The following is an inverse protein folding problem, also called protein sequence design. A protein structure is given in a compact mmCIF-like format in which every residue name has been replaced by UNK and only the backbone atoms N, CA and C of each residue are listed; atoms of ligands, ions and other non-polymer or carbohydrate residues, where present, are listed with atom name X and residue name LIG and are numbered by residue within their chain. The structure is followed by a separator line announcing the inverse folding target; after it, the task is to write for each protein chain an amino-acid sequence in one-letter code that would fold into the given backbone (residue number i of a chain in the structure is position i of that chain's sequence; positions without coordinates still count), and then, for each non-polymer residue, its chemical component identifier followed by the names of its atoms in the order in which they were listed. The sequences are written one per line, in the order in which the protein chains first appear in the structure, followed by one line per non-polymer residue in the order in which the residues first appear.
data_IF_008649003272
#
_entry.id   IF_008649003272
#
_cell.length_a   1.000
_cell.length_b   1.000
_cell.length_c   1.000
_cell.angle_alpha   90.00
_cell.angle_beta   90.00
_cell.angle_gamma   90.00
#
_symmetry.space_group_name_H-M   'P 1'
#
loop_
_entity.id
_entity.type
_entity.pdbx_description
1 polymer ?
#
# COMPACT_ATOMS: atom_id res chain seq x y z
N UNK A 1 -23.93 -7.39 -4.10
CA UNK A 1 -22.45 -7.76 -3.05
C UNK A 1 -21.51 -8.23 -3.80
N UNK A 2 -20.73 -7.52 -4.76
CA UNK A 2 -19.34 -8.46 -5.49
C UNK A 2 -18.51 -9.38 -4.09
N UNK A 3 -18.45 -10.28 -4.03
CA UNK A 3 -17.44 -10.87 -2.92
C UNK A 3 -16.33 -11.44 -4.07
N UNK A 4 -15.50 -10.30 -3.57
CA UNK A 4 -14.01 -10.75 -3.86
C UNK A 4 -13.24 -11.95 -2.75
N UNK A 5 -12.53 -12.58 -3.78
CA UNK A 5 -11.44 -13.52 -3.51
C UNK A 5 -10.57 -13.05 -2.47
N UNK A 6 -9.38 -14.10 -1.49
CA UNK A 6 -8.61 -13.72 -0.81
C UNK A 6 -7.77 -13.07 -0.98
N UNK A 7 -7.18 -13.32 -2.23
CA UNK A 7 -6.02 -12.70 -3.34
C UNK A 7 -6.42 -11.24 -3.80
N UNK A 8 -8.07 -11.27 -4.11
CA UNK A 8 -8.52 -9.93 -4.88
C UNK A 8 -8.86 -8.89 -3.46
N UNK A 9 -8.88 -9.69 -2.07
CA UNK A 9 -9.17 -8.36 -1.14
C UNK A 9 -7.89 -8.12 -0.88
N UNK A 10 -6.51 -8.79 -0.81
CA UNK A 10 -5.39 -8.66 -0.46
C UNK A 10 -5.05 -7.43 -1.74
N UNK A 11 -5.16 -8.06 -2.65
CA UNK A 11 -4.86 -6.31 -3.96
C UNK A 11 -5.49 -5.29 -3.71
N UNK A 12 -6.84 -5.61 -3.50
CA UNK A 12 -7.58 -4.34 -2.86
C UNK A 12 -6.70 -3.64 -1.77
N UNK A 13 -6.26 -4.44 -0.65
CA UNK A 13 -5.35 -3.78 0.54
C UNK A 13 -4.01 -2.89 0.01
N UNK A 14 -3.71 -3.64 -0.97
CA UNK A 14 -1.82 -3.01 -1.40
C UNK A 14 -2.26 -1.83 -1.97
N UNK A 15 -3.74 -1.94 -2.88
CA UNK A 15 -3.91 -0.21 -3.20
C UNK A 15 -4.09 0.69 -2.15
N UNK A 16 -4.89 0.65 -1.01
CA UNK A 16 -4.29 1.27 0.10
C UNK A 16 -3.48 1.40 0.50
N UNK A 17 -2.07 0.39 1.01
CA UNK A 17 -1.34 0.54 1.24
C UNK A 17 -0.69 1.63 0.47
N UNK A 18 -0.36 1.71 -0.89
CA UNK A 18 0.17 2.61 -1.88
C UNK A 18 -0.23 3.88 -1.81
N UNK A 19 -1.97 4.21 -1.59
CA UNK A 19 -2.29 5.52 -1.47
C UNK A 19 -1.71 6.27 -0.34
N UNK A 20 -1.60 5.68 1.10
CA UNK A 20 -1.44 5.90 2.45
C UNK A 20 0.11 5.82 2.38
N UNK A 21 0.44 5.67 1.76
CA UNK A 21 2.07 5.59 1.77
C UNK A 21 2.68 6.02 0.97
N UNK A 22 1.73 6.73 -0.12
CA UNK A 22 2.06 7.74 -1.19
C UNK A 22 1.77 9.51 -0.25
N UNK A 23 1.18 9.70 0.78
CA UNK A 23 0.63 10.71 1.08
C UNK A 23 1.71 10.78 2.21
N UNK A 24 2.82 10.21 2.85
CA UNK A 24 3.75 10.17 3.52
C UNK A 24 5.40 10.79 2.83
N UNK A 25 5.30 10.87 1.52
CA UNK A 25 6.45 10.96 0.63
C UNK A 25 6.28 12.40 -0.10
N UNK A 26 7.23 13.33 -0.07
CA UNK A 26 7.22 14.55 -0.95
C UNK A 26 6.94 14.33 -2.42
N UNK A 27 7.15 13.43 -2.74
CA UNK A 27 7.58 12.76 -4.20
C UNK A 27 6.77 11.33 -4.49
N UNK A 28 6.19 10.79 -5.47
CA UNK A 28 6.01 9.24 -5.56
C UNK A 28 5.96 9.21 -7.23
N UNK A 29 5.98 7.68 -7.21
CA UNK A 29 5.93 7.09 -8.51
C UNK A 29 5.74 5.83 -8.90
N UNK A 30 4.42 5.23 -9.55
CA UNK A 30 4.10 3.83 -9.53
C UNK A 30 5.21 3.03 -10.16
N UNK A 31 5.86 1.73 -10.21
CA UNK A 31 6.59 1.19 -11.34
C UNK A 31 5.71 0.75 -12.04
N UNK A 32 4.40 0.38 -11.95
CA UNK A 32 3.82 -0.81 -12.80
C UNK A 32 2.45 -0.15 -12.53
N UNK A 33 2.24 0.81 -13.77
CA UNK A 33 0.73 1.13 -13.90
C UNK A 33 -0.36 0.51 -14.06
N UNK A 34 0.11 -0.71 -14.95
CA UNK A 34 -0.75 -1.93 -14.78
C UNK A 34 -1.32 -2.35 -13.48
N UNK A 35 -0.50 -2.63 -12.83
CA UNK A 35 -1.27 -3.22 -11.51
C UNK A 35 -1.61 -2.10 -10.77
N UNK A 36 -1.47 -1.11 -10.40
CA UNK A 36 -1.83 0.20 -10.14
C UNK A 36 -3.72 -0.18 -10.49
N UNK A 37 -3.92 -0.09 -11.91
CA UNK A 37 -4.94 -0.15 -12.10
C UNK A 37 -6.00 -1.03 -12.25
N UNK A 38 -4.82 -2.36 -11.76
CA UNK A 38 -5.68 -3.71 -11.30
C UNK A 38 -6.44 -3.13 -10.01
N UNK A 39 -5.28 -3.11 -8.65
CA UNK A 39 -5.74 -3.35 -7.19
C UNK A 39 -6.74 -1.95 -6.89
N UNK A 40 -6.41 -0.47 -7.62
CA UNK A 40 -7.13 0.30 -7.79
C UNK A 40 -8.86 -0.07 -7.89
N UNK A 41 -9.05 -0.87 -9.21
CA UNK A 41 -10.81 -1.07 -9.56
C UNK A 41 -11.00 -2.37 -8.36
N UNK A 42 -10.31 -3.19 -8.33
CA UNK A 42 -10.57 -4.32 -7.01
C UNK A 42 -10.86 -3.53 -5.89
N UNK A 43 -9.95 -2.41 -5.04
CA UNK A 43 -10.51 -1.62 -3.98
C UNK A 43 -11.50 -0.56 -4.12
N UNK A 44 -11.97 -0.40 -5.63
CA UNK A 44 -13.14 0.49 -5.66
C UNK A 44 -14.71 -0.28 -5.30
N UNK A 45 -14.28 -1.59 -5.90
CA UNK A 45 -15.14 -2.60 -5.48
C UNK A 45 -15.79 -2.80 -4.13
N UNK A 46 -15.03 -2.43 -3.11
CA UNK A 46 -15.06 -2.73 -1.76
C UNK A 46 -16.17 -1.78 -1.66
N UNK A 47 -17.41 -2.28 0.01
CA UNK A 47 -17.65 -1.07 0.41
C UNK A 47 -16.88 0.10 0.66
N UNK A 48 -17.60 1.25 0.93
CA UNK A 48 -17.61 2.49 1.97
C UNK A 48 -16.42 1.74 3.02
N UNK A 49 -17.65 1.73 4.13
CA UNK A 49 -16.60 1.03 5.02
C UNK A 49 -15.61 0.20 5.61
N UNK A 50 -15.63 -0.90 4.36
CA UNK A 50 -14.20 -1.97 4.38
C UNK A 50 -13.02 -1.00 3.28
N UNK A 51 -13.30 0.34 2.32
CA UNK A 51 -12.35 0.93 2.23
C UNK A 51 -11.68 1.77 3.52
N UNK A 52 -12.48 2.08 4.09
CA UNK A 52 -12.32 2.86 5.57
C UNK A 52 -11.50 2.38 6.44
N UNK A 53 -12.13 0.80 7.20
CA UNK A 53 -11.15 0.09 7.60
C UNK A 53 -10.09 -0.45 7.17
N UNK A 54 -9.75 -0.77 5.48
CA UNK A 54 -8.48 -0.89 5.47
C UNK A 54 -7.64 0.38 5.56
N UNK A 55 -7.36 1.55 4.85
CA UNK A 55 -6.97 2.41 5.41
C UNK A 55 -6.61 2.81 6.46
N UNK A 56 -7.51 2.44 7.46
CA UNK A 56 -7.01 2.74 9.23
C UNK A 56 -6.12 2.07 9.26
N UNK A 57 -6.52 0.85 9.17
CA UNK A 57 -5.06 -0.33 9.77
C UNK A 57 -4.41 0.22 9.15
N UNK A 58 -3.96 0.14 7.45
CA UNK A 58 -2.65 0.52 7.07
C UNK A 58 -1.81 2.10 7.62
N UNK A 59 -2.84 3.37 8.11
CA UNK A 59 -2.66 4.37 8.39
C UNK A 59 -1.87 3.52 10.09
N UNK A 60 -2.58 2.79 10.35
CA UNK A 60 -1.93 2.28 12.07
C UNK A 60 -0.67 2.09 12.07
N UNK A 61 -0.38 1.20 11.02
CA UNK A 61 0.82 0.14 10.33
C UNK A 61 2.11 1.17 10.16
N UNK A 62 1.65 2.00 9.42
CA UNK A 62 2.81 3.04 8.83
C UNK A 62 2.99 3.83 10.21
N UNK A 63 1.98 4.62 10.87
CA UNK A 63 2.32 5.36 12.01
C UNK A 63 3.13 4.13 13.02
N UNK A 64 2.94 3.11 13.64
CA UNK A 64 3.35 2.47 13.90
C UNK A 64 4.88 1.48 13.62
N UNK A 65 4.78 1.30 13.09
CA UNK A 65 5.72 0.53 12.39
C UNK A 65 6.90 1.08 11.38
N UNK A 66 6.43 1.70 10.60
CA UNK A 66 7.15 2.37 9.41
C UNK A 66 8.00 3.49 9.57
N UNK A 67 6.85 4.23 9.96
CA UNK A 67 7.65 5.77 9.91
C UNK A 67 8.58 5.83 10.69
N UNK A 68 8.83 4.92 12.31
CA UNK A 68 10.05 5.56 13.18
C UNK A 68 11.13 5.12 12.73
N UNK A 69 11.23 4.40 11.69
CA UNK A 69 12.21 3.17 10.94
C UNK A 69 12.81 4.15 9.65
N UNK A 70 12.37 4.81 9.51
CA UNK A 70 12.66 5.81 8.19
C UNK A 70 12.92 7.01 8.85
N UNK A 71 14.11 7.55 7.98
CA UNK A 71 14.78 9.43 8.00
C UNK A 71 14.53 10.26 7.44
N UNK A 72 13.94 11.39 8.44
CA UNK A 72 13.31 12.48 7.65
C UNK A 72 13.91 12.90 6.54
N UNK A 73 14.82 13.02 6.21
CA UNK A 73 15.40 12.96 4.76
C UNK A 73 15.25 12.33 3.58
N UNK A 74 14.57 11.32 4.02
CA UNK A 74 13.12 10.60 3.22
C UNK A 74 12.15 10.59 2.99
N UNK A 75 11.47 10.92 4.12
CA UNK A 75 10.17 11.31 3.25
C UNK A 75 9.84 12.80 2.39
N UNK A 76 11.60 13.61 2.50
CA UNK A 76 11.18 14.58 1.38
C UNK A 76 11.74 14.42 0.03
N UNK A 77 12.07 13.01 0.08
CA UNK A 77 12.76 12.17 -1.42
C UNK A 77 11.76 12.16 -2.22
N UNK A 78 11.99 11.99 -3.48
CA UNK A 78 11.50 10.79 -4.30
C UNK A 78 11.43 9.37 -4.26
N UNK A 79 10.29 8.73 -3.94
CA UNK A 79 10.25 7.55 -3.64
C UNK A 79 9.92 7.01 -5.04
N UNK A 80 10.22 5.59 -5.02
CA UNK A 80 9.17 4.46 -6.01
C UNK A 80 7.91 3.56 -5.44
N UNK A 81 7.31 3.61 -5.52
CA UNK A 81 6.30 2.22 -4.97
C UNK A 81 6.00 1.77 -6.07
N UNK A 82 6.14 -0.17 -5.19
CA UNK A 82 5.93 -0.77 -6.18
C UNK A 82 5.03 -2.09 -5.77
N UNK A 83 4.15 -2.14 -6.31
CA UNK A 83 2.82 -3.50 -5.82
C UNK A 83 3.77 -4.99 -5.97
N UNK A 84 3.93 -5.52 -4.93
CA UNK A 84 4.27 -7.00 -4.66
C UNK A 84 3.47 -8.15 -5.32
N UNK A 85 4.08 -8.62 -6.02
CA UNK A 85 3.84 -9.66 -7.30
C UNK A 85 2.59 -10.29 -7.00
N UNK A 86 2.44 -10.97 -5.54
CA UNK A 86 0.99 -11.38 -5.32
C UNK A 86 -0.23 -10.90 -4.76
N UNK A 87 0.12 -8.82 -4.88
CA UNK A 87 -0.73 -8.09 -3.98
C UNK A 87 -1.05 -8.25 -2.92
N UNK A 88 -0.01 -9.15 -1.97
CA UNK A 88 0.11 -8.77 -0.72
C UNK A 88 0.24 -7.99 -0.01
N UNK A 89 0.70 -6.53 -0.84
CA UNK A 89 1.51 -5.60 -0.30
C UNK A 89 2.23 -4.70 -1.16
N UNK A 90 3.06 -3.64 -0.29
CA UNK A 90 3.73 -2.54 -1.37
C UNK A 90 5.40 -2.07 -0.62
N UNK A 91 6.44 -1.88 -2.01
CA UNK A 91 7.11 -2.17 -1.58
C UNK A 91 7.39 -0.59 -1.89
N UNK A 92 8.58 0.02 -1.15
CA UNK A 92 9.00 1.60 -1.71
C UNK A 92 10.35 1.36 -1.67
N UNK A 93 11.02 1.91 -2.34
CA UNK A 93 12.41 1.77 -2.70
C UNK A 93 13.10 3.89 -3.30
N UNK A 94 13.74 4.58 -2.72
CA UNK A 94 14.56 5.92 -3.14
C UNK A 94 15.17 5.50 -4.17
N UNK A 95 14.65 4.64 -5.19
CA UNK A 95 15.56 4.44 -6.77
C UNK A 95 16.64 3.80 -6.91
N UNK A 96 17.84 3.30 -5.77
CA UNK A 96 19.16 2.64 -5.51
C UNK A 96 18.43 1.59 -4.17
N UNK A 97 17.89 2.02 -3.13
CA UNK A 97 18.15 0.76 -2.18
C UNK A 97 16.56 0.33 -2.22
N UNK A 98 16.23 -0.55 -1.18
CA UNK A 98 15.38 -1.08 -0.77
C UNK A 98 15.08 0.04 1.05
N UNK A 99 13.72 0.66 0.99
CA UNK A 99 13.28 1.85 1.91
C UNK A 99 12.24 0.87 3.06
N UNK A 100 11.68 0.37 2.38
CA UNK A 100 10.53 -0.48 3.13
C UNK A 100 9.69 -1.64 2.01
N UNK A 101 9.11 -2.68 3.00
CA UNK A 101 8.26 -3.59 2.35
C UNK A 101 6.75 -3.65 3.58
N UNK A 102 5.43 -3.39 3.22
CA UNK A 102 4.41 -3.28 4.07
C UNK A 102 3.42 -4.54 3.11
N UNK A 103 3.74 -5.50 4.08
CA UNK A 103 3.09 -6.87 4.10
C UNK A 103 1.84 -6.57 4.89
N UNK A 104 0.34 -6.64 3.98
CA UNK A 104 -0.71 -6.77 4.72
C UNK A 104 -0.88 -8.92 4.98
N UNK A 105 -0.45 -8.72 6.05
CA UNK A 105 -0.63 -10.31 6.50
C UNK A 105 -2.34 -10.33 6.68
N UNK A 106 -2.84 -11.59 5.90
CA UNK A 106 -4.08 -11.79 5.81
C UNK A 106 -4.54 -12.52 7.42
N UNK A 107 -3.78 -12.48 8.39
CA UNK A 107 -4.07 -12.68 9.82
C UNK A 107 -5.22 -11.88 10.11
N UNK A 108 -6.77 -12.23 9.83
CA UNK A 108 -7.91 -12.35 10.26
C UNK A 108 -7.83 -12.78 11.49
N UNK A 109 -8.66 -12.33 12.78
CA UNK A 109 -8.41 -13.19 13.77
C UNK A 109 -7.92 -12.96 15.10
#
# INVERSE_FOLDING_TARGET
MIKLDAKETMAAQAYAAYMIATSYFGSYKCVTPQMEKKTEHLYRLQSIENQYKMEDRIKALMEKQVLPQISEELLDSQVEVAFLSDGSGVRITDGLEFVLEIRQSVREI
#
